data_IF_736074411157
#
_entry.id   IF_736074411157
#
_cell.length_a   1.000
_cell.length_b   1.000
_cell.length_c   1.000
_cell.angle_alpha   90.00
_cell.angle_beta   90.00
_cell.angle_gamma   90.00
#
_symmetry.space_group_name_H-M   'P 1'
#
loop_
_entity.id
_entity.type
_entity.pdbx_description
1 polymer ?
#
# COMPACT_ATOMS: atom_id res chain seq x y z
N UNK A 1 35.67 -1.77 -23.88
CA UNK A 1 35.28 -0.70 -24.78
C UNK A 1 35.07 0.72 -24.42
N UNK A 2 36.09 1.24 -24.65
CA UNK A 2 35.30 3.50 -23.33
C UNK A 2 34.65 3.95 -24.86
N UNK A 3 33.51 3.99 -23.86
CA UNK A 3 32.16 4.91 -24.29
C UNK A 3 32.66 6.31 -24.88
N UNK A 4 32.77 6.77 -26.01
CA UNK A 4 33.78 7.99 -26.36
C UNK A 4 31.66 8.91 -25.80
N UNK A 5 31.91 9.82 -25.00
CA UNK A 5 31.49 10.46 -24.58
C UNK A 5 30.73 11.62 -25.61
N UNK A 6 29.78 11.40 -26.48
CA UNK A 6 29.48 11.93 -27.94
C UNK A 6 28.78 13.48 -26.87
N UNK A 7 29.04 14.65 -27.30
CA UNK A 7 28.62 16.24 -27.36
C UNK A 7 27.45 16.29 -28.57
N UNK A 8 26.72 17.42 -27.73
CA UNK A 8 25.67 17.45 -29.31
C UNK A 8 24.97 18.95 -28.61
N UNK A 9 25.02 19.98 -29.62
CA UNK A 9 24.49 21.36 -29.58
C UNK A 9 23.23 20.78 -29.12
N UNK A 10 22.54 21.79 -27.80
CA UNK A 10 21.10 22.07 -27.65
C UNK A 10 20.28 22.21 -28.59
N UNK A 11 20.74 23.23 -29.41
CA UNK A 11 19.86 23.74 -30.43
C UNK A 11 19.61 22.39 -32.02
N UNK A 12 20.39 21.54 -31.44
CA UNK A 12 20.01 20.38 -32.55
C UNK A 12 19.02 19.38 -32.11
N UNK A 13 18.55 19.61 -30.65
CA UNK A 13 18.09 18.72 -29.85
C UNK A 13 16.71 19.02 -29.61
N UNK A 14 15.51 17.98 -30.86
CA UNK A 14 14.17 18.57 -30.45
C UNK A 14 13.55 18.15 -29.76
N UNK A 15 12.48 18.73 -29.56
CA UNK A 15 11.65 18.79 -28.21
C UNK A 15 10.36 17.77 -28.72
N UNK A 16 10.23 16.70 -28.14
CA UNK A 16 8.58 16.16 -28.58
C UNK A 16 7.60 17.19 -28.04
N UNK A 17 6.26 17.21 -28.76
CA UNK A 17 5.08 17.71 -28.09
C UNK A 17 4.40 17.49 -26.84
N UNK A 18 4.57 15.96 -26.65
CA UNK A 18 4.35 15.96 -24.94
C UNK A 18 5.36 16.14 -23.51
N UNK A 19 6.30 16.31 -24.46
CA UNK A 19 7.28 16.83 -23.03
C UNK A 19 7.10 18.16 -22.91
N UNK A 20 6.68 19.63 -23.92
CA UNK A 20 5.82 20.38 -23.56
C UNK A 20 4.67 20.54 -23.12
N UNK A 21 4.08 19.60 -23.25
CA UNK A 21 2.15 19.39 -22.45
C UNK A 21 2.94 19.30 -20.82
N UNK A 22 3.95 18.45 -19.89
CA UNK A 22 4.27 18.27 -19.04
C UNK A 22 4.84 19.66 -18.02
N UNK A 23 4.14 19.68 -16.68
CA UNK A 23 4.84 20.93 -16.05
C UNK A 23 5.74 20.29 -15.66
N UNK A 24 6.92 20.82 -15.89
CA UNK A 24 8.35 20.55 -15.45
C UNK A 24 8.16 20.43 -13.56
N UNK A 25 9.01 19.38 -13.06
CA UNK A 25 9.52 20.23 -11.49
C UNK A 25 10.49 20.60 -11.44
N UNK A 26 9.94 21.86 -10.96
CA UNK A 26 11.44 22.99 -10.68
C UNK A 26 11.81 22.72 -9.75
N UNK A 27 11.91 21.82 -8.37
CA UNK A 27 12.76 21.51 -7.75
C UNK A 27 13.95 21.02 -8.20
N UNK A 28 13.55 19.96 -8.95
CA UNK A 28 14.38 18.97 -9.51
C UNK A 28 15.20 20.12 -10.73
N UNK A 29 14.97 20.86 -11.43
CA UNK A 29 15.56 21.39 -12.34
C UNK A 29 16.59 22.44 -11.59
N UNK A 30 16.16 23.20 -10.69
CA UNK A 30 17.50 24.18 -9.82
C UNK A 30 18.50 22.79 -8.40
N UNK A 31 18.34 21.85 -8.19
CA UNK A 31 18.94 20.97 -8.29
C UNK A 31 19.80 20.68 -8.89
N UNK A 32 19.61 20.24 -10.49
CA UNK A 32 20.39 20.07 -11.31
C UNK A 32 21.15 21.37 -11.89
N UNK A 33 20.69 22.32 -11.72
CA UNK A 33 21.05 23.60 -12.20
C UNK A 33 22.61 23.81 -11.06
N UNK A 34 22.01 23.75 -9.70
CA UNK A 34 23.09 24.00 -8.88
C UNK A 34 24.18 23.24 -9.23
N UNK A 35 23.98 21.61 -9.57
CA UNK A 35 24.90 20.64 -9.86
C UNK A 35 26.04 20.93 -11.04
N UNK A 36 25.43 21.50 -11.74
CA UNK A 36 26.04 21.40 -13.35
C UNK A 36 26.70 22.88 -12.94
N UNK A 37 26.43 24.26 -11.99
CA UNK A 37 27.32 25.26 -11.69
C UNK A 37 28.81 24.87 -10.79
N UNK A 38 28.55 23.72 -10.03
CA UNK A 38 29.35 23.05 -9.26
C UNK A 38 30.75 22.42 -10.07
N UNK A 39 29.86 21.23 -10.88
CA UNK A 39 30.83 20.48 -11.64
C UNK A 39 30.79 20.78 -12.67
N UNK A 40 30.78 21.39 -13.44
CA UNK A 40 30.73 22.34 -15.08
C UNK A 40 30.33 21.35 -16.21
N UNK A 41 29.84 20.12 -15.46
CA UNK A 41 28.53 19.22 -16.46
C UNK A 41 27.48 18.22 -16.04
N UNK A 42 26.92 17.99 -16.20
CA UNK A 42 25.78 16.92 -16.69
C UNK A 42 26.34 16.14 -15.38
N UNK A 43 25.13 15.44 -14.49
CA UNK A 43 25.23 14.63 -13.88
C UNK A 43 24.95 13.18 -14.49
N UNK A 44 24.37 13.10 -15.49
CA UNK A 44 23.98 12.16 -16.48
C UNK A 44 23.88 12.58 -17.87
N UNK A 45 23.85 11.97 -18.57
CA UNK A 45 24.08 12.37 -20.41
C UNK A 45 22.58 11.94 -20.99
N UNK A 46 22.05 12.81 -21.41
CA UNK A 46 20.92 13.02 -21.96
C UNK A 46 20.68 12.14 -23.46
N UNK A 47 19.22 11.63 -23.50
CA UNK A 47 19.44 10.49 -24.19
C UNK A 47 18.59 11.25 -25.64
N UNK A 48 18.82 10.82 -26.85
CA UNK A 48 18.64 11.36 -27.92
C UNK A 48 18.29 10.37 -29.04
N UNK A 49 17.27 10.32 -29.76
CA UNK A 49 17.11 9.49 -30.97
C UNK A 49 18.06 9.71 -31.65
N UNK A 50 18.48 8.65 -32.19
CA UNK A 50 19.79 8.90 -33.62
C UNK A 50 19.10 9.13 -34.80
N UNK A 51 18.14 8.90 -35.33
CA UNK A 51 17.34 9.20 -36.85
C UNK A 51 16.78 10.68 -36.63
N UNK A 52 15.94 10.81 -35.86
CA UNK A 52 15.36 11.84 -35.72
C UNK A 52 16.02 13.04 -35.20
N UNK A 53 17.02 13.24 -33.82
CA UNK A 53 16.93 13.80 -33.29
C UNK A 53 16.72 14.29 -31.86
N UNK A 54 15.16 13.99 -32.05
CA UNK A 54 14.06 14.08 -30.77
C UNK A 54 14.96 13.46 -29.40
N UNK A 55 14.42 14.52 -28.52
CA UNK A 55 14.86 13.94 -26.89
C UNK A 55 13.93 13.16 -26.39
N UNK A 56 14.15 11.65 -26.00
CA UNK A 56 13.81 10.52 -25.63
C UNK A 56 13.63 10.28 -23.94
N UNK A 57 14.73 10.91 -23.19
CA UNK A 57 15.23 11.00 -21.99
C UNK A 57 16.03 11.53 -21.51
N UNK A 58 15.71 12.99 -20.43
CA UNK A 58 16.69 13.74 -19.76
C UNK A 58 16.30 14.89 -19.81
N UNK A 59 14.71 15.45 -19.80
CA UNK A 59 14.15 16.95 -20.09
C UNK A 59 14.27 17.64 -19.23
N UNK A 60 14.45 17.33 -17.85
CA UNK A 60 14.92 17.96 -16.71
C UNK A 60 16.36 19.22 -17.11
N UNK A 61 17.14 17.81 -17.55
CA UNK A 61 18.83 18.15 -17.49
C UNK A 61 18.73 19.19 -18.58
N UNK A 62 17.99 18.98 -19.88
CA UNK A 62 18.07 19.83 -21.34
C UNK A 62 17.53 20.88 -20.64
N UNK A 63 16.16 21.66 -19.91
CA UNK A 63 15.79 22.31 -19.07
C UNK A 63 16.73 23.28 -18.34
N UNK A 64 17.57 22.79 -17.68
CA UNK A 64 18.47 22.63 -16.55
C UNK A 64 19.88 23.46 -17.66
N UNK A 65 20.08 22.76 -18.71
CA UNK A 65 21.42 23.32 -19.41
C UNK A 65 21.52 23.99 -20.29
N UNK A 66 19.74 24.41 -20.81
CA UNK A 66 19.51 25.63 -21.63
C UNK A 66 19.48 26.87 -20.48
N UNK A 67 18.68 27.34 -19.42
CA UNK A 67 18.50 28.04 -18.60
C UNK A 67 19.85 28.65 -18.29
N UNK A 68 21.00 27.59 -18.22
CA UNK A 68 22.55 28.46 -17.55
C UNK A 68 22.98 28.69 -19.06
N UNK A 69 22.25 28.71 -20.15
CA UNK A 69 23.49 29.02 -21.37
C UNK A 69 24.30 28.36 -21.89
N UNK A 70 24.00 26.90 -21.74
CA UNK A 70 25.05 25.73 -21.99
C UNK A 70 25.24 25.62 -23.70
N UNK A 71 25.87 25.40 -24.62
CA UNK A 71 25.69 25.52 -26.07
C UNK A 71 25.88 23.51 -26.16
N UNK A 72 26.72 23.26 -25.58
CA UNK A 72 26.83 21.42 -25.79
C UNK A 72 26.42 20.78 -24.77
N UNK A 73 25.54 19.99 -24.88
CA UNK A 73 25.77 18.83 -23.41
C UNK A 73 26.19 17.33 -23.95
N UNK A 74 26.47 16.78 -23.23
CA UNK A 74 26.68 15.13 -23.12
C UNK A 74 25.75 14.58 -23.43
N UNK A 75 25.39 13.71 -24.52
CA UNK A 75 24.07 13.09 -25.03
C UNK A 75 24.64 11.46 -25.35
N UNK A 76 23.67 10.56 -24.85
CA UNK A 76 23.95 9.24 -25.35
C UNK A 76 22.60 9.30 -26.71
N UNK A 77 22.94 8.78 -27.86
CA UNK A 77 22.11 8.16 -29.07
C UNK A 77 21.15 7.24 -28.35
N UNK A 78 20.53 6.78 -28.15
CA UNK A 78 19.62 5.83 -28.12
C UNK A 78 17.84 5.51 -28.42
N UNK A 79 16.98 4.68 -28.31
CA UNK A 79 15.35 4.83 -28.82
C UNK A 79 15.13 3.45 -27.16
N UNK A 80 15.46 4.59 -26.15
CA UNK A 80 14.80 4.28 -24.89
C UNK A 80 13.18 3.31 -25.26
N UNK A 81 13.26 2.31 -25.92
CA UNK A 81 12.19 1.27 -25.29
C UNK A 81 11.71 1.80 -23.76
N UNK A 82 10.77 2.66 -23.03
CA UNK A 82 9.99 2.87 -22.17
C UNK A 82 10.51 1.84 -21.10
N UNK A 83 10.97 2.19 -20.32
CA UNK A 83 11.56 1.69 -19.14
C UNK A 83 10.28 0.70 -18.81
N UNK A 84 9.83 -0.70 -18.67
CA UNK A 84 9.21 -1.09 -18.21
C UNK A 84 8.66 -0.83 -17.20
N UNK A 85 7.46 -0.26 -16.57
CA UNK A 85 7.55 0.00 -15.03
C UNK A 85 8.38 -1.01 -14.34
N UNK A 86 9.14 -0.50 -13.96
CA UNK A 86 9.80 -1.49 -12.98
C UNK A 86 8.99 -2.53 -12.09
N UNK A 87 8.87 -3.70 -12.30
CA UNK A 87 7.80 -4.62 -11.68
C UNK A 87 7.68 -4.08 -10.20
N UNK A 88 6.44 -3.98 -9.46
CA UNK A 88 6.48 -2.75 -8.29
C UNK A 88 7.29 -3.99 -7.54
N UNK A 89 8.09 -2.69 -6.19
CA UNK A 89 9.37 -3.57 -5.46
C UNK A 89 8.34 -4.50 -4.61
N UNK A 90 8.93 -5.80 -5.28
CA UNK A 90 8.38 -7.08 -4.85
C UNK A 90 7.70 -6.75 -3.02
N UNK A 91 6.64 -6.50 -2.82
CA UNK A 91 6.10 -6.40 -1.77
C UNK A 91 6.63 -7.69 -0.77
N UNK A 92 7.78 -7.87 0.47
CA UNK A 92 8.32 -8.57 1.00
C UNK A 92 7.61 -10.09 0.98
N UNK A 93 8.17 -10.63 0.43
CA UNK A 93 7.76 -11.65 -0.48
C UNK A 93 7.19 -12.71 0.36
N UNK A 94 6.28 -13.10 0.43
CA UNK A 94 5.06 -14.06 1.19
C UNK A 94 6.40 -14.99 1.18
N UNK A 95 7.10 -15.63 2.37
CA UNK A 95 7.98 -16.63 2.39
C UNK A 95 6.79 -17.75 1.42
N UNK A 96 7.49 -18.72 0.62
CA UNK A 96 7.38 -19.66 0.17
C UNK A 96 6.90 -20.82 1.15
N UNK A 97 5.80 -21.04 2.05
CA UNK A 97 5.16 -21.71 2.77
C UNK A 97 4.10 -23.15 1.96
N UNK A 98 4.41 -23.79 1.90
CA UNK A 98 3.11 -25.16 1.34
C UNK A 98 1.88 -24.78 1.57
N UNK A 99 0.91 -25.10 1.31
CA UNK A 99 -0.79 -24.37 1.70
C UNK A 99 -1.10 -25.39 2.64
N UNK A 100 -0.53 -27.01 2.99
CA UNK A 100 -0.67 -28.05 3.65
C UNK A 100 -0.58 -27.12 5.65
N UNK A 101 1.03 -26.21 5.08
CA UNK A 101 1.34 -25.25 6.26
C UNK A 101 0.80 -24.43 6.66
N UNK A 102 0.18 -23.67 5.69
CA UNK A 102 -0.63 -22.32 5.68
C UNK A 102 -2.04 -22.88 6.11
N UNK A 103 -2.51 -24.63 5.78
CA UNK A 103 -4.05 -24.28 6.18
C UNK A 103 -4.03 -24.85 7.69
N UNK A 104 -2.96 -25.82 8.00
CA UNK A 104 -3.05 -26.08 9.59
C UNK A 104 -3.01 -24.79 10.57
N UNK A 105 -1.90 -23.68 10.03
CA UNK A 105 -1.53 -22.37 10.93
C UNK A 105 -3.17 -21.84 10.77
N UNK A 106 -3.84 -21.97 9.62
CA UNK A 106 -4.96 -21.08 10.00
C UNK A 106 -6.37 -21.87 10.51
N UNK A 107 -6.36 -23.09 10.02
CA UNK A 107 -7.12 -23.71 10.68
C UNK A 107 -7.00 -23.66 13.10
N UNK A 108 -5.37 -23.67 13.05
CA UNK A 108 -5.63 -23.66 15.14
C UNK A 108 -5.91 -22.65 15.20
N UNK A 109 -6.11 -21.49 14.73
CA UNK A 109 -5.67 -19.87 15.08
C UNK A 109 -7.27 -19.36 14.43
N UNK A 110 -8.18 -20.21 13.92
CA UNK A 110 -9.95 -20.30 13.56
C UNK A 110 -9.54 -18.82 12.18
N UNK A 111 -8.73 -18.57 11.66
CA UNK A 111 -8.65 -17.37 10.91
C UNK A 111 -8.35 -15.90 11.51
N UNK A 112 -8.10 -16.15 12.69
CA UNK A 112 -7.43 -14.83 13.14
C UNK A 112 -6.47 -14.83 13.63
N UNK A 113 -6.06 -13.44 13.49
CA UNK A 113 -4.48 -12.90 13.58
C UNK A 113 -4.16 -13.11 15.35
N UNK A 114 -2.76 -13.73 15.40
CA UNK A 114 -2.21 -14.31 16.17
C UNK A 114 -1.84 -13.23 16.66
N UNK A 115 -1.74 -11.73 16.70
CA UNK A 115 -1.28 -10.29 17.10
C UNK A 115 -2.63 -9.52 18.00
N UNK A 116 -3.25 -9.57 17.01
CA UNK A 116 -4.72 -8.74 17.34
C UNK A 116 -6.35 -9.13 17.77
N UNK A 117 -6.08 -11.13 17.24
CA UNK A 117 -7.09 -11.64 17.64
C UNK A 117 -8.21 -11.25 16.64
N UNK A 118 -8.09 -10.66 15.69
CA UNK A 118 -9.29 -10.15 14.93
C UNK A 118 -9.11 -11.22 13.73
N UNK A 119 -10.89 -11.60 13.43
CA UNK A 119 -10.89 -12.51 12.18
C UNK A 119 -10.85 -11.69 10.87
N UNK A 120 -10.61 -12.92 9.75
CA UNK A 120 -9.94 -12.36 8.38
C UNK A 120 -10.28 -13.18 7.89
N UNK A 121 -10.40 -13.13 6.59
CA UNK A 121 -10.61 -14.22 5.15
C UNK A 121 -9.14 -14.37 4.98
N UNK A 122 -8.68 -15.39 4.56
CA UNK A 122 -7.63 -16.28 4.47
C UNK A 122 -7.02 -15.46 3.43
N UNK A 123 -7.81 -14.51 2.32
CA UNK A 123 -7.03 -14.08 1.09
C UNK A 123 -6.14 -13.03 1.52
N UNK A 124 -6.55 -12.22 2.99
CA UNK A 124 -6.08 -11.45 3.66
C UNK A 124 -4.81 -11.33 4.75
N UNK A 125 -4.71 -12.94 5.13
CA UNK A 125 -3.46 -13.32 6.13
C UNK A 125 -2.22 -13.19 5.60
N UNK A 126 -1.69 -13.08 6.93
CA UNK A 126 -0.02 -13.37 6.07
C UNK A 126 0.98 -14.23 7.16
N UNK A 127 1.81 -15.13 6.61
CA UNK A 127 2.68 -15.91 7.29
C UNK A 127 3.98 -15.16 7.38
N UNK A 128 4.14 -15.29 8.54
CA UNK A 128 5.12 -14.21 8.83
C UNK A 128 5.85 -15.01 10.07
N UNK A 129 7.99 -15.55 9.46
CA UNK A 129 8.67 -15.22 10.23
C UNK A 129 8.54 -15.34 11.88
N UNK A 130 8.86 -16.19 12.76
CA UNK A 130 8.58 -15.83 14.20
C UNK A 130 10.02 -15.20 14.16
N UNK A 131 11.20 -16.30 13.91
CA UNK A 131 12.42 -15.38 13.94
C UNK A 131 12.86 -14.97 12.49
N UNK A 132 13.33 -13.26 12.75
CA UNK A 132 13.69 -12.89 11.27
C UNK A 132 14.96 -13.69 10.64
N UNK A 133 14.81 -13.97 9.19
CA UNK A 133 15.75 -14.47 8.79
C UNK A 133 15.49 -16.31 8.26
N UNK A 134 15.05 -16.47 9.72
CA UNK A 134 14.80 -18.14 9.57
C UNK A 134 13.70 -18.21 8.88
N UNK A 135 13.61 -19.10 7.48
CA UNK A 135 12.17 -19.29 6.53
C UNK A 135 12.45 -20.89 6.66
N UNK A 136 11.19 -21.44 7.50
CA UNK A 136 11.76 -22.56 7.60
C UNK A 136 9.89 -22.98 7.54
N UNK A 137 9.76 -23.94 6.48
CA UNK A 137 8.16 -24.75 6.30
C UNK A 137 7.21 -25.04 7.37
N UNK A 138 7.25 -24.99 8.65
CA UNK A 138 7.23 -25.50 9.85
C UNK A 138 5.88 -24.67 10.49
N UNK A 139 4.89 -25.35 10.83
CA UNK A 139 3.63 -24.33 11.45
C UNK A 139 4.31 -23.22 12.39
N UNK A 140 5.14 -23.86 13.59
CA UNK A 140 5.56 -23.55 14.73
C UNK A 140 6.56 -22.23 14.30
N UNK A 141 7.16 -22.30 12.95
CA UNK A 141 8.27 -21.15 12.67
C UNK A 141 7.57 -19.64 12.18
N UNK A 142 5.91 -19.90 12.36
CA UNK A 142 5.46 -19.25 11.18
C UNK A 142 3.98 -18.18 12.44
N UNK A 143 3.65 -17.19 12.38
CA UNK A 143 2.86 -16.36 13.07
C UNK A 143 1.33 -16.41 11.39
N UNK A 144 0.56 -15.95 12.02
CA UNK A 144 -0.66 -15.47 11.30
C UNK A 144 -1.20 -14.15 11.61
N UNK A 145 -1.31 -13.51 10.83
CA UNK A 145 -0.82 -12.01 10.85
C UNK A 145 -2.13 -11.54 10.05
N UNK A 146 -2.84 -11.21 10.49
CA UNK A 146 -3.56 -9.66 9.52
C UNK A 146 -2.78 -8.66 8.41
N UNK A 147 -3.60 -8.63 7.54
CA UNK A 147 -3.08 -7.44 6.50
C UNK A 147 -2.01 -5.81 7.42
N UNK A 148 -3.02 -5.79 8.33
CA UNK A 148 -2.64 -4.45 9.04
C UNK A 148 -1.59 -4.61 10.01
N UNK A 149 -1.39 -6.05 10.72
CA UNK A 149 -0.51 -6.22 11.96
C UNK A 149 0.40 -6.65 11.27
N UNK A 150 0.48 -7.31 9.74
CA UNK A 150 2.08 -7.48 9.00
C UNK A 150 3.05 -6.44 8.39
N UNK A 151 2.33 -5.34 8.70
CA UNK A 151 2.81 -4.24 8.32
C UNK A 151 2.96 -3.13 9.34
N UNK A 152 2.87 -3.45 10.79
CA UNK A 152 3.07 -3.17 12.05
C UNK A 152 2.60 -1.68 11.62
N UNK A 153 0.96 -1.88 11.27
CA UNK A 153 -0.10 -1.02 11.34
C UNK A 153 -1.02 -1.02 12.70
N UNK A 154 -1.06 0.09 13.34
CA UNK A 154 -1.94 0.15 14.30
C UNK A 154 -3.41 -0.67 14.20
N UNK A 155 -3.87 -1.21 15.54
CA UNK A 155 -5.43 -2.14 15.01
C UNK A 155 -6.46 -1.14 14.30
N UNK A 156 -7.19 -1.90 13.41
CA UNK A 156 -7.70 -0.74 12.82
C UNK A 156 -8.91 -0.32 13.26
N UNK A 157 -9.67 -1.32 14.08
CA UNK A 157 -10.72 -1.40 14.80
C UNK A 157 -10.80 -1.05 16.43
N UNK A 158 -9.47 -0.93 17.36
CA UNK A 158 -9.53 -0.36 18.36
C UNK A 158 -9.18 0.90 18.53
N UNK A 159 -9.46 2.00 17.27
CA UNK A 159 -9.60 2.91 17.69
C UNK A 159 -10.99 3.29 17.82
N UNK A 160 -11.23 4.95 17.80
CA UNK A 160 -12.63 5.43 17.88
C UNK A 160 -13.13 4.87 16.59
N UNK A 161 -14.56 4.39 17.01
CA UNK A 161 -15.36 4.03 15.81
C UNK A 161 -16.82 4.82 15.53
N UNK A 162 -17.16 5.22 14.60
CA UNK A 162 -18.50 5.85 14.31
C UNK A 162 -19.36 5.54 13.58
N UNK A 163 -20.51 5.54 13.59
CA UNK A 163 -20.98 4.90 12.32
C UNK A 163 -22.01 6.17 11.98
N UNK A 164 -21.79 6.39 10.47
CA UNK A 164 -22.75 7.19 9.63
C UNK A 164 -24.48 6.88 10.32
N UNK A 165 -24.66 8.25 10.39
CA UNK A 165 -26.55 7.96 10.92
C UNK A 165 -27.47 7.27 9.60
N UNK A 166 -27.26 7.44 8.31
CA UNK A 166 -27.10 6.98 7.13
C UNK A 166 -27.39 5.54 6.92
N UNK A 167 -26.29 4.88 7.64
CA UNK A 167 -25.83 3.51 7.81
C UNK A 167 -26.68 2.63 9.16
N UNK A 168 -26.46 3.50 10.34
CA UNK A 168 -27.67 2.84 11.28
C UNK A 168 -28.89 2.76 11.04
N UNK A 169 -29.24 4.24 10.74
CA UNK A 169 -30.68 3.88 9.70
C UNK A 169 -31.29 2.43 9.21
N UNK A 170 -30.47 2.11 8.63
CA UNK A 170 -30.57 1.15 7.79
C UNK A 170 -30.17 -0.16 8.37
N UNK A 171 -29.22 -0.07 9.45
CA UNK A 171 -28.93 -1.52 9.81
C UNK A 171 -30.34 -1.73 11.02
N UNK A 172 -30.96 -0.71 11.82
CA UNK A 172 -32.10 -0.55 12.69
C UNK A 172 -33.03 -1.15 11.82
N UNK A 173 -32.97 -0.80 10.86
CA UNK A 173 -34.54 -0.96 9.69
C UNK A 173 -34.72 -2.89 9.52
N UNK A 174 -33.55 -3.38 9.49
CA UNK A 174 -33.03 -4.40 9.05
C UNK A 174 -32.69 -5.49 9.74
N UNK A 175 -32.14 -5.41 10.98
CA UNK A 175 -31.49 -6.24 11.71
C UNK A 175 -31.74 -6.02 13.46
N UNK A 176 -31.39 -6.73 14.29
CA UNK A 176 -31.71 -6.04 15.75
C UNK A 176 -31.61 -5.39 16.49
N UNK A 177 -30.19 -4.91 15.82
CA UNK A 177 -29.63 -3.89 16.67
C UNK A 177 -30.37 -2.54 16.96
N UNK A 178 -30.77 -2.09 18.34
CA UNK A 178 -31.46 -1.24 18.63
C UNK A 178 -30.77 0.08 19.14
N UNK A 179 -29.38 0.54 19.13
CA UNK A 179 -28.46 0.91 19.46
C UNK A 179 -27.04 0.89 18.53
N UNK A 180 -26.16 2.17 18.70
CA UNK A 180 -24.98 2.37 17.65
C UNK A 180 -24.08 1.38 18.98
N UNK A 181 -24.30 1.66 19.96
CA UNK A 181 -22.78 1.26 20.81
C UNK A 181 -22.89 -0.32 20.65
N UNK A 182 -24.16 -1.26 20.87
CA UNK A 182 -24.04 -2.53 20.43
C UNK A 182 -23.75 -3.15 19.45
N UNK A 183 -24.03 -2.34 18.36
CA UNK A 183 -23.33 -2.39 16.81
C UNK A 183 -21.90 -2.21 16.47
N UNK A 184 -21.43 -1.80 17.36
CA UNK A 184 -19.40 -0.82 17.25
C UNK A 184 -19.15 -2.30 18.40
N UNK A 185 -19.86 -2.35 19.09
CA UNK A 185 -19.28 -3.53 20.00
C UNK A 185 -18.85 -4.92 19.47
N UNK A 186 -19.80 -5.44 18.73
CA UNK A 186 -19.99 -6.25 18.30
C UNK A 186 -19.35 -6.69 16.84
N UNK A 187 -19.08 -5.10 16.06
CA UNK A 187 -18.24 -4.82 15.04
C UNK A 187 -17.22 -5.13 15.42
N UNK A 188 -16.58 -4.55 16.28
CA UNK A 188 -14.91 -4.74 17.13
C UNK A 188 -14.64 -5.86 17.30
N UNK A 189 -15.43 -7.18 18.01
CA UNK A 189 -15.39 -8.43 17.83
C UNK A 189 -15.05 -9.34 17.05
N UNK A 190 -16.21 -9.15 16.30
CA UNK A 190 -16.63 -9.95 15.22
C UNK A 190 -16.40 -9.78 14.03
N UNK A 191 -16.27 -8.32 13.87
CA UNK A 191 -16.19 -8.21 11.94
C UNK A 191 -14.91 -8.79 11.71
N UNK A 192 -15.17 -9.91 10.11
CA UNK A 192 -13.81 -10.51 9.94
C UNK A 192 -13.72 -9.38 7.99
N UNK A 193 -12.26 -9.15 8.73
CA UNK A 193 -11.87 -7.76 7.67
C UNK A 193 -11.45 -9.25 6.11
N UNK A 194 -12.58 -8.29 5.21
CA UNK A 194 -13.04 -9.13 3.98
C UNK A 194 -12.47 -8.44 2.46
N UNK A 195 -11.53 -6.90 3.18
CA UNK A 195 -10.81 -6.10 1.61
C UNK A 195 -10.42 -4.70 2.51
N UNK A 196 -9.24 -4.73 1.61
CA UNK A 196 -8.29 -3.53 1.69
C UNK A 196 -8.42 -2.44 0.39
N UNK A 197 -8.71 -1.13 0.75
CA UNK A 197 -8.35 0.09 -0.53
C UNK A 197 -7.18 0.57 0.36
N UNK A 198 -6.27 1.86 -0.44
CA UNK A 198 -5.55 2.79 0.19
C UNK A 198 -7.09 3.64 1.03
N UNK A 199 -7.69 3.74 0.92
CA UNK A 199 -8.98 4.66 1.25
C UNK A 199 -9.68 4.35 2.75
N UNK A 200 -10.19 3.20 2.46
CA UNK A 200 -11.18 2.19 3.61
C UNK A 200 -10.60 1.01 3.51
N UNK A 201 -11.39 -0.01 4.64
CA UNK A 201 -11.23 -1.63 4.38
C UNK A 201 -12.80 -1.87 3.96
N UNK A 202 -13.12 -2.69 3.90
CA UNK A 202 -13.92 -3.80 3.86
C UNK A 202 -14.28 -5.01 4.82
N UNK A 203 -15.04 -4.90 5.62
CA UNK A 203 -15.65 -5.49 6.75
C UNK A 203 -16.95 -6.48 6.95
N UNK A 204 -17.05 -7.63 6.86
CA UNK A 204 -18.18 -8.43 6.82
C UNK A 204 -18.12 -8.07 8.29
N UNK A 205 -19.77 -8.72 8.69
CA UNK A 205 -20.20 -8.90 10.11
C UNK A 205 -21.49 -9.68 10.06
N UNK A 206 -20.59 -11.44 10.69
CA UNK A 206 -21.00 -12.73 10.48
C UNK A 206 -22.71 -12.18 10.60
N UNK A 207 -23.46 -12.59 9.98
CA UNK A 207 -25.05 -13.10 10.08
C UNK A 207 -25.64 -11.49 9.91
N UNK A 208 -24.99 -10.62 9.73
CA UNK A 208 -25.61 -8.70 9.71
C UNK A 208 -25.15 -8.76 8.56
N UNK A 209 -24.29 -8.44 7.74
CA UNK A 209 -23.37 -7.85 6.28
C UNK A 209 -22.41 -6.95 6.20
N UNK A 210 -21.90 -6.44 5.21
CA UNK A 210 -20.68 -5.88 4.43
C UNK A 210 -20.63 -4.37 5.17
N UNK A 211 -19.62 -3.76 5.30
CA UNK A 211 -19.56 -2.57 5.50
C UNK A 211 -17.72 -2.16 4.88
N UNK A 212 -18.38 -0.12 5.07
CA UNK A 212 -17.25 -0.29 4.53
C UNK A 212 -16.87 0.97 5.50
N UNK A 213 -15.27 1.25 6.00
CA UNK A 213 -14.54 1.99 6.83
C UNK A 213 -13.68 2.53 6.56
N UNK A 214 -13.69 4.11 6.52
CA UNK A 214 -12.56 5.36 6.39
C UNK A 214 -11.93 5.34 7.65
N UNK A 215 -10.99 6.42 7.56
CA UNK A 215 -10.36 7.01 8.58
C UNK A 215 -10.74 7.93 8.38
N UNK A 216 -10.99 9.15 9.24
CA UNK A 216 -11.38 10.56 8.85
C UNK A 216 -9.86 11.39 9.45
N UNK A 217 -9.78 12.49 9.17
CA UNK A 217 -8.51 13.59 9.21
C UNK A 217 -8.63 13.85 11.06
N UNK A 218 -9.74 13.67 11.45
CA UNK A 218 -9.84 14.31 13.02
C UNK A 218 -9.78 12.89 13.85
N UNK A 219 -9.13 13.36 15.16
CA UNK A 219 -8.10 12.33 16.18
C UNK A 219 -9.01 12.62 17.75
N UNK A 220 -9.55 11.74 18.55
CA UNK A 220 -10.17 11.54 19.79
C UNK A 220 -8.93 11.11 20.07
N UNK A 221 -9.00 11.81 21.71
CA UNK A 221 -7.94 11.39 22.39
C UNK A 221 -6.74 10.75 22.05
N UNK A 222 -6.23 11.29 20.97
CA UNK A 222 -5.17 11.24 19.95
C UNK A 222 -5.26 9.80 19.22
N UNK A 223 -6.15 9.21 19.22
CA UNK A 223 -6.47 7.96 18.19
C UNK A 223 -7.14 8.52 17.09
N UNK A 224 -6.62 7.79 16.04
CA UNK A 224 -7.78 8.46 14.68
C UNK A 224 -9.01 7.81 15.02
N UNK A 225 -10.12 8.80 14.24
CA UNK A 225 -11.71 8.64 13.91
C UNK A 225 -11.80 7.85 13.04
N UNK A 226 -12.49 6.31 13.11
CA UNK A 226 -12.66 5.58 11.89
C UNK A 226 -14.13 5.58 11.98
N UNK A 227 -14.71 5.48 10.44
CA UNK A 227 -16.15 5.76 10.23
C UNK A 227 -16.97 4.51 9.72
N UNK A 228 -18.07 4.00 10.00
CA UNK A 228 -18.70 2.72 9.14
C UNK A 228 -19.54 4.02 7.97
N UNK A 229 -18.89 4.11 6.91
CA UNK A 229 -19.35 5.57 6.19
C UNK A 229 -20.61 4.50 5.06
N UNK A 230 -20.64 3.54 4.91
CA UNK A 230 -21.48 2.97 3.94
C UNK A 230 -21.66 1.21 4.16
N UNK A 231 -22.62 0.89 4.66
CA UNK A 231 -23.09 -0.34 4.46
C UNK A 231 -23.26 -0.88 2.77
N UNK A 232 -22.53 -2.06 2.10
CA UNK A 232 -22.80 -2.85 1.03
C UNK A 232 -23.46 -3.47 1.00
N UNK A 233 -23.99 -4.24 2.50
CA UNK A 233 -25.53 -4.91 1.70
C UNK A 233 -25.43 -5.27 3.49
N UNK A 234 -26.88 -5.58 3.54
CA UNK A 234 -27.17 -5.37 4.62
C UNK A 234 -28.31 -6.69 4.72
N UNK A 235 -28.64 -7.97 5.55
CA UNK A 235 -29.65 -8.87 5.69
C UNK A 235 -30.56 -8.41 6.23
N UNK A 236 -31.53 -8.62 5.55
CA UNK A 236 -33.03 -8.69 6.35
C UNK A 236 -33.35 -9.47 7.32
N UNK A 237 -33.89 -9.34 8.61
CA UNK A 237 -33.88 -9.94 9.98
C UNK A 237 -32.39 -10.55 10.13
N UNK A 238 -31.01 -9.85 10.01
CA UNK A 238 -29.96 -9.67 10.10
C UNK A 238 -29.90 -9.80 11.53
N UNK A 239 -29.11 -11.07 12.47
CA UNK A 239 -28.72 -11.39 13.28
C UNK A 239 -26.89 -11.69 13.58
N UNK A 240 -26.60 -11.70 14.74
CA UNK A 240 -25.17 -11.50 14.16
C UNK A 240 -25.25 -13.53 14.72
N UNK A 241 -24.00 -13.94 13.63
CA UNK A 241 -23.87 -15.65 13.67
C UNK A 241 -22.47 -16.07 13.80
N UNK A 242 -22.29 -16.38 15.05
CA UNK A 242 -20.99 -16.62 15.24
C UNK A 242 -20.59 -17.87 15.81
N UNK A 243 -19.82 -18.58 15.02
CA UNK A 243 -19.57 -19.99 15.39
C UNK A 243 -18.23 -19.95 16.30
N UNK A 244 -18.11 -19.95 17.54
CA UNK A 244 -16.86 -20.30 18.28
C UNK A 244 -15.98 -21.39 17.72
N UNK A 245 -15.38 -21.23 18.03
CA UNK A 245 -13.61 -21.98 17.75
C UNK A 245 -12.81 -22.13 18.56
N UNK A 246 -12.23 -22.61 19.36
CA UNK A 246 -11.20 -23.01 20.70
C UNK A 246 -10.05 -22.66 19.70
N UNK A 247 -9.03 -21.44 20.63
CA UNK A 247 -7.56 -22.00 19.79
C UNK A 247 -6.61 -22.87 20.33
N UNK A 248 -6.19 -24.00 19.47
CA UNK A 248 -5.24 -24.68 19.81
C UNK A 248 -3.83 -24.16 19.77
N UNK A 249 -2.97 -23.45 19.31
CA UNK A 249 -1.67 -22.97 18.92
C UNK A 249 -0.77 -22.70 19.74
N UNK A 250 -1.56 -22.26 21.31
CA UNK A 250 -0.89 -21.75 22.27
C UNK A 250 0.41 -21.08 22.48
N UNK A 251 0.92 -20.62 21.30
CA UNK A 251 2.55 -19.85 21.04
C UNK A 251 2.14 -18.22 22.06
N UNK A 252 3.37 -17.66 22.60
CA UNK A 252 3.69 -16.56 22.94
C UNK A 252 3.04 -15.67 22.04
N UNK A 253 2.54 -14.36 22.30
CA UNK A 253 2.24 -13.24 21.31
C UNK A 253 3.32 -13.06 20.66
N UNK A 254 3.71 -12.56 19.69
CA UNK A 254 4.77 -11.83 19.06
C UNK A 254 4.42 -10.44 19.48
N UNK A 255 6.06 -9.86 20.42
CA UNK A 255 5.89 -8.38 21.09
C UNK A 255 5.60 -7.58 19.47
N UNK A 256 4.43 -6.55 19.14
CA UNK A 256 4.91 -5.62 18.47
C UNK A 256 6.28 -4.98 19.24
N UNK A 257 7.40 -4.74 18.73
CA UNK A 257 8.33 -3.46 19.07
C UNK A 257 7.70 -2.41 18.31
N UNK A 258 6.96 -1.72 19.14
CA UNK A 258 6.53 -0.62 18.43
C UNK A 258 7.97 0.51 18.34
N UNK A 259 8.85 0.67 17.26
CA UNK A 259 8.94 1.42 17.05
C UNK A 259 8.53 2.98 16.87
#
# INVERSE_FOLDING_TARGET
MKNKQQTLALSEISIPAPFKKTKPNREKINALKEYIQKTGTLDQTIIVHPKTRMLVDGFARYLAAKELGMNEVPVQFGTKKRPSKKPPKKHRSQVKVSEETRLAIWQAEDGRCEVCKRAMDKRFARWLPVEKGKIEDHPDALHLACIDCSRNQPEYLRTFIQVDKSVMKKIEQKTEYDNELEFVNDFREYAVIVGKNKEFRTYWLPGIGSFLIKTLDEKENGLPVREVFQARSIKVNGKLQIKPQERTRGFKRPVLQLS
#
